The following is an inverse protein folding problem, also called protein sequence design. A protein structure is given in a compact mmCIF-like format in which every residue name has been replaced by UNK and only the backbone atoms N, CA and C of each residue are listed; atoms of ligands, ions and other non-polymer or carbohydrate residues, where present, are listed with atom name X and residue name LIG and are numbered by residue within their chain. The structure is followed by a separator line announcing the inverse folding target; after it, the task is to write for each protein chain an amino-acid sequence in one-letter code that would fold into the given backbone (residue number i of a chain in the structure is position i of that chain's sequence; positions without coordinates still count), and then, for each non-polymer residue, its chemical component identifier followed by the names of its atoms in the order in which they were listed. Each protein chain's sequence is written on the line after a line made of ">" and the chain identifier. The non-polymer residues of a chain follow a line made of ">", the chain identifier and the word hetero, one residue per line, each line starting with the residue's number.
data_IF_850105493525
#
_entry.id   IF_850105493525
#
_cell.length_a   1.000
_cell.length_b   1.000
_cell.length_c   1.000
_cell.angle_alpha   90.00
_cell.angle_beta   90.00
_cell.angle_gamma   90.00
#
_symmetry.space_group_name_H-M   'P 1'
#
loop_
_entity.id
_entity.type
_entity.pdbx_description
1 polymer ?
#
# COMPACT_ATOMS: atom_id res chain seq x y z
N UNK A 1 -22.11 9.60 34.67
CA UNK A 1 -21.44 9.47 33.98
C UNK A 1 -21.74 9.17 32.52
N UNK A 2 -22.83 10.11 31.78
CA UNK A 2 -23.92 9.51 30.85
C UNK A 2 -23.36 10.51 29.72
N UNK A 3 -23.02 11.38 29.62
CA UNK A 3 -22.45 12.56 28.85
C UNK A 3 -21.09 12.50 28.13
N UNK A 4 -20.46 11.38 29.17
CA UNK A 4 -18.78 11.91 28.17
C UNK A 4 -19.23 10.62 26.93
N UNK A 5 -19.58 9.33 26.80
CA UNK A 5 -19.86 8.69 25.51
C UNK A 5 -20.47 9.50 24.44
N UNK A 6 -21.36 9.58 24.90
CA UNK A 6 -22.36 10.38 23.47
C UNK A 6 -21.00 12.19 22.85
N UNK A 7 -20.86 12.39 23.32
CA UNK A 7 -19.77 13.43 23.39
C UNK A 7 -18.43 13.54 22.62
N UNK A 8 -18.08 12.06 23.63
CA UNK A 8 -17.14 11.55 22.65
C UNK A 8 -16.80 10.70 21.42
N UNK A 9 -17.98 10.22 20.91
CA UNK A 9 -18.24 9.67 19.59
C UNK A 9 -18.58 10.71 18.33
N UNK A 10 -18.83 12.00 19.17
CA UNK A 10 -19.64 12.95 18.90
C UNK A 10 -18.00 13.57 18.46
N UNK A 11 -17.22 13.81 18.72
CA UNK A 11 -15.90 14.36 18.96
C UNK A 11 -15.11 13.52 17.92
N UNK A 12 -15.30 12.39 17.81
CA UNK A 12 -13.93 11.40 17.73
C UNK A 12 -14.68 11.17 15.71
N UNK A 13 -16.16 10.86 15.79
CA UNK A 13 -16.51 11.25 14.32
C UNK A 13 -16.10 12.55 13.43
N UNK A 14 -16.20 13.29 14.70
CA UNK A 14 -15.89 15.07 13.85
C UNK A 14 -14.20 14.99 13.10
N UNK A 15 -13.50 14.41 13.95
CA UNK A 15 -11.98 14.15 13.73
C UNK A 15 -11.86 13.61 12.65
N UNK A 16 -12.90 12.42 12.67
CA UNK A 16 -12.42 11.54 11.20
C UNK A 16 -13.27 12.21 10.09
N UNK A 17 -13.97 13.27 10.07
CA UNK A 17 -14.80 13.78 8.69
C UNK A 17 -13.77 14.86 8.39
N UNK A 18 -12.82 15.76 9.91
CA UNK A 18 -11.93 16.46 9.27
C UNK A 18 -11.11 15.92 8.62
N UNK A 19 -10.62 14.59 8.57
CA UNK A 19 -9.74 13.89 8.26
C UNK A 19 -10.20 13.36 6.44
N UNK A 20 -10.87 13.20 6.84
CA UNK A 20 -11.62 12.66 5.11
C UNK A 20 -11.38 13.79 3.95
N UNK A 21 -11.55 15.00 4.61
CA UNK A 21 -11.60 15.89 3.52
C UNK A 21 -10.45 16.40 2.74
N UNK A 22 -9.06 16.69 3.29
CA UNK A 22 -7.46 16.42 2.85
C UNK A 22 -7.33 15.12 1.76
N UNK A 23 -8.30 14.07 2.31
CA UNK A 23 -8.24 12.66 1.42
C UNK A 23 -8.60 12.90 -0.08
N UNK A 24 -10.21 13.36 0.25
CA UNK A 24 -10.95 13.83 -1.11
C UNK A 24 -10.33 14.44 -1.85
N UNK A 25 -9.45 15.50 -1.10
CA UNK A 25 -9.17 16.63 -1.63
C UNK A 25 -7.81 16.17 -2.43
N UNK A 26 -7.23 15.44 -1.72
CA UNK A 26 -5.79 14.94 -2.41
C UNK A 26 -6.22 14.17 -3.12
N UNK A 27 -7.30 12.58 -3.54
CA UNK A 27 -8.09 12.00 -4.55
C UNK A 27 -7.86 12.93 -5.95
N UNK A 28 -9.11 14.23 -5.65
CA UNK A 28 -9.28 14.99 -6.22
C UNK A 28 -8.24 15.61 -7.44
N UNK A 29 -7.81 15.88 -6.93
CA UNK A 29 -6.27 16.75 -6.91
C UNK A 29 -5.28 15.19 -7.90
N UNK A 30 -5.14 14.25 -7.90
CA UNK A 30 -4.57 13.37 -8.41
C UNK A 30 -5.17 12.90 -9.32
N UNK A 31 -6.55 12.82 -9.51
CA UNK A 31 -7.62 12.86 -10.80
C UNK A 31 -7.30 14.04 -12.06
N UNK A 32 -7.16 15.11 -11.30
CA UNK A 32 -7.26 16.52 -12.41
C UNK A 32 -5.73 16.57 -12.76
N UNK A 33 -4.65 16.07 -12.13
CA UNK A 33 -3.48 16.47 -12.21
C UNK A 33 -1.84 15.32 -12.16
N UNK A 34 -2.94 14.40 -11.98
CA UNK A 34 -2.07 13.23 -12.20
C UNK A 34 -1.49 13.04 -13.42
N UNK A 35 -0.02 13.48 -13.71
CA UNK A 35 0.45 13.87 -14.24
C UNK A 35 1.05 12.43 -15.52
N UNK A 36 0.76 11.35 -14.96
CA UNK A 36 1.69 9.89 -15.57
C UNK A 36 0.51 8.89 -15.06
N UNK A 37 0.27 8.16 -16.39
CA UNK A 37 -0.90 6.67 -16.30
C UNK A 37 -0.76 6.34 -14.74
N UNK A 38 0.10 6.22 -13.98
CA UNK A 38 0.49 5.64 -12.67
C UNK A 38 0.15 6.30 -11.50
N UNK A 39 0.04 7.52 -11.73
CA UNK A 39 -0.95 8.43 -10.89
C UNK A 39 -2.42 8.72 -10.77
N UNK A 40 -2.52 8.12 -12.25
CA UNK A 40 -4.61 8.28 -12.03
C UNK A 40 -4.80 6.65 -11.50
N UNK A 41 -3.62 5.57 -11.70
CA UNK A 41 -4.36 4.40 -11.08
C UNK A 41 -4.97 4.37 -9.67
N UNK A 42 -4.13 5.51 -9.02
CA UNK A 42 -4.42 5.51 -7.84
C UNK A 42 -6.15 6.64 -7.08
N UNK A 43 -6.24 7.62 -7.98
CA UNK A 43 -6.96 8.10 -7.63
C UNK A 43 -8.38 7.89 -7.04
N UNK A 44 -9.33 6.77 -8.35
CA UNK A 44 -10.45 5.69 -7.56
C UNK A 44 -10.45 5.46 -6.19
N UNK A 45 -9.32 4.43 -5.64
CA UNK A 45 -9.59 3.61 -4.56
C UNK A 45 -9.31 4.88 -3.48
N UNK A 46 -8.80 6.31 -3.83
CA UNK A 46 -8.13 6.86 -2.66
C UNK A 46 -9.61 7.70 -2.29
N UNK A 47 -10.10 8.21 -3.69
CA UNK A 47 -11.40 9.34 -3.75
C UNK A 47 -13.08 8.26 -3.15
N UNK A 48 -13.00 6.64 -3.20
CA UNK A 48 -13.56 5.80 -2.84
C UNK A 48 -13.33 6.08 -1.36
N UNK A 49 -12.14 5.98 -0.91
CA UNK A 49 -12.31 5.60 0.86
C UNK A 49 -12.45 7.24 1.13
N UNK A 50 -12.12 8.16 0.93
CA UNK A 50 -12.99 9.22 0.94
C UNK A 50 -13.89 9.69 1.56
N UNK A 51 -14.95 9.84 0.68
CA UNK A 51 -16.20 9.36 0.84
C UNK A 51 -16.75 9.07 1.36
N UNK A 52 -16.14 6.86 1.28
CA UNK A 52 -17.27 6.15 2.07
C UNK A 52 -16.73 6.97 3.93
N UNK A 53 -15.71 7.20 4.14
CA UNK A 53 -15.20 7.79 5.47
C UNK A 53 -15.88 8.77 6.07
N UNK A 54 -16.54 9.69 4.71
CA UNK A 54 -16.56 11.08 5.57
C UNK A 54 -18.47 10.59 5.67
N UNK A 55 -19.21 9.92 4.94
CA UNK A 55 -20.40 9.36 5.20
C UNK A 55 -20.61 8.93 6.38
N UNK A 56 -19.75 7.96 6.54
CA UNK A 56 -19.67 6.93 8.12
C UNK A 56 -19.43 8.02 9.39
N UNK A 57 -18.89 9.40 9.44
CA UNK A 57 -18.46 10.44 10.11
C UNK A 57 -19.18 11.09 10.42
N UNK A 58 -20.76 11.05 9.54
CA UNK A 58 -21.42 12.31 9.52
C UNK A 58 -22.55 11.29 9.69
N UNK A 59 -23.19 10.18 9.65
CA UNK A 59 -23.87 9.56 10.20
C UNK A 59 -23.48 8.94 12.17
N UNK A 60 -22.45 8.92 12.43
CA UNK A 60 -21.74 8.89 13.64
C UNK A 60 -22.26 10.51 14.76
N UNK A 61 -21.67 11.60 13.39
CA UNK A 61 -22.13 13.01 14.21
C UNK A 61 -23.62 13.14 14.52
N UNK A 62 -24.44 12.83 13.44
CA UNK A 62 -25.78 13.25 13.80
C UNK A 62 -26.66 11.80 15.00
N UNK A 63 -25.80 10.63 14.62
CA UNK A 63 -26.42 9.48 15.63
C UNK A 63 -26.32 10.13 16.94
N UNK A 64 -25.32 10.92 17.29
CA UNK A 64 -25.09 11.05 18.33
C UNK A 64 -25.30 12.60 19.20
N UNK A 65 -25.48 13.47 17.85
CA UNK A 65 -25.95 14.83 18.54
C UNK A 65 -27.90 14.61 18.96
N UNK A 66 -28.86 13.96 18.00
CA UNK A 66 -30.05 13.86 17.87
C UNK A 66 -30.25 12.65 18.86
N UNK A 67 -29.31 11.84 19.23
CA UNK A 67 -29.73 10.73 20.10
C UNK A 67 -30.74 9.76 19.84
N UNK A 68 -30.59 9.82 18.35
CA UNK A 68 -31.85 8.69 17.50
C UNK A 68 -31.20 7.24 17.54
N UNK A 69 -32.37 6.37 18.40
CA UNK A 69 -31.47 5.34 18.91
C UNK A 69 -31.07 4.11 17.31
N UNK A 70 -32.27 4.65 16.66
CA UNK A 70 -32.35 3.21 15.38
C UNK A 70 -31.05 4.03 14.51
N UNK A 71 -30.46 5.31 14.20
CA UNK A 71 -29.46 5.55 13.56
C UNK A 71 -27.55 5.63 14.27
N UNK A 72 -27.86 5.13 15.75
CA UNK A 72 -26.96 4.79 16.78
C UNK A 72 -26.65 3.50 16.01
N UNK A 73 -27.61 2.64 16.09
CA UNK A 73 -27.70 0.70 15.94
C UNK A 73 -27.06 0.88 13.95
N UNK A 74 -27.38 1.66 13.02
CA UNK A 74 -26.86 1.14 12.00
C UNK A 74 -25.69 1.75 11.73
N UNK A 75 -25.47 2.85 12.59
CA UNK A 75 -23.64 3.37 13.09
C UNK A 75 -22.65 2.19 13.19
N UNK A 76 -23.60 1.36 14.23
CA UNK A 76 -22.79 0.36 15.13
C UNK A 76 -22.66 -0.92 14.12
N UNK A 77 -23.42 -0.93 13.43
CA UNK A 77 -23.73 -2.52 12.43
C UNK A 77 -22.75 -2.15 11.23
N UNK A 78 -22.12 -1.07 10.73
CA UNK A 78 -21.40 -0.54 9.68
C UNK A 78 -20.13 -0.51 10.50
N UNK A 79 -20.03 0.33 11.74
CA UNK A 79 -18.95 0.09 11.90
C UNK A 79 -17.99 -1.51 12.33
N UNK A 80 -18.86 -2.35 12.93
CA UNK A 80 -18.56 -3.64 13.11
C UNK A 80 -18.29 -4.55 11.75
N UNK A 81 -18.78 -3.94 10.47
CA UNK A 81 -18.67 -4.58 8.99
C UNK A 81 -17.28 -4.22 9.00
N UNK A 82 -17.28 -2.62 8.78
CA UNK A 82 -15.36 -2.43 8.64
C UNK A 82 -14.59 -2.63 9.63
N UNK A 83 -14.66 -2.79 10.56
CA UNK A 83 -13.62 -3.98 11.60
C UNK A 83 -13.39 -5.25 11.07
N UNK A 84 -14.95 -6.16 10.75
CA UNK A 84 -13.83 -7.17 10.29
C UNK A 84 -14.08 -7.51 8.21
N UNK A 85 -13.85 -6.08 7.63
CA UNK A 85 -13.32 -5.76 6.55
C UNK A 85 -12.11 -5.55 6.39
N UNK A 86 -11.53 -4.41 7.57
CA UNK A 86 -10.32 -4.20 7.88
C UNK A 86 -9.35 -5.13 8.82
N UNK A 87 -9.97 -6.26 9.46
CA UNK A 87 -9.50 -7.25 9.70
C UNK A 87 -9.07 -8.25 8.77
N UNK A 88 -9.75 -8.32 8.24
CA UNK A 88 -9.27 -9.64 6.65
C UNK A 88 -8.41 -8.99 5.61
N UNK A 89 -8.28 -7.53 5.32
CA UNK A 89 -7.54 -6.92 4.57
C UNK A 89 -6.33 -7.15 5.07
N UNK A 90 -5.78 -7.17 6.35
CA UNK A 90 -5.21 -6.99 7.15
C UNK A 90 -4.16 -8.31 7.32
N UNK A 91 -5.67 -9.57 7.79
CA UNK A 91 -4.92 -10.83 7.76
C UNK A 91 -4.33 -11.04 6.46
N UNK A 92 -5.25 -11.31 5.10
CA UNK A 92 -4.89 -11.69 4.03
C UNK A 92 -3.55 -10.40 3.25
N UNK A 93 -3.01 -9.47 3.50
CA UNK A 93 -2.17 -8.78 3.07
C UNK A 93 -0.82 -9.19 4.08
N UNK A 94 -0.74 -10.13 5.37
CA UNK A 94 0.42 -10.66 6.09
C UNK A 94 0.63 -12.05 5.72
N UNK A 95 -0.68 -12.26 5.21
CA UNK A 95 -0.21 -13.99 4.65
C UNK A 95 0.32 -13.75 3.04
N UNK A 96 -0.09 -12.83 2.13
CA UNK A 96 0.55 -12.50 0.69
C UNK A 96 1.89 -12.06 0.33
N UNK A 97 1.81 -11.47 1.90
CA UNK A 97 3.25 -10.39 1.92
C UNK A 97 4.32 -11.36 2.86
N UNK A 98 3.75 -12.45 3.45
CA UNK A 98 5.36 -12.62 4.29
C UNK A 98 6.39 -13.77 3.90
N UNK A 99 6.07 -14.39 1.86
CA UNK A 99 6.96 -15.00 1.38
C UNK A 99 7.64 -13.56 0.70
N UNK A 100 8.70 -14.13 0.33
CA UNK A 100 10.10 -13.45 -0.73
C UNK A 100 10.81 -12.78 0.40
N UNK A 101 12.50 -12.63 -0.04
CA UNK A 101 12.95 -11.87 0.49
C UNK A 101 14.36 -11.94 -0.56
N UNK A 102 15.14 -10.46 -0.76
CA UNK A 102 16.31 -10.55 -1.85
C UNK A 102 17.18 -11.35 -0.95
N UNK A 103 18.02 -12.27 -1.61
CA UNK A 103 19.03 -13.17 -1.62
C UNK A 103 19.74 -11.81 -1.12
N UNK A 104 21.23 -12.16 -0.19
CA UNK A 104 22.17 -11.31 0.30
C UNK A 104 23.34 -11.82 -1.29
N UNK A 105 23.82 -11.13 -1.83
CA UNK A 105 25.17 -11.59 -2.76
C UNK A 105 26.79 -11.08 -1.26
N UNK A 106 27.30 -12.33 -1.71
CA UNK A 106 28.32 -11.94 -0.93
C UNK A 106 29.62 -10.55 -1.16
N UNK A 107 30.02 -9.57 -0.73
CA UNK A 107 30.55 -9.12 -1.18
C UNK A 107 30.09 -8.01 -1.36
N UNK A 108 28.66 -7.72 -1.91
CA UNK A 108 27.40 -6.98 -2.35
C UNK A 108 26.75 -6.07 -1.17
N UNK A 109 26.58 -4.95 -1.51
CA UNK A 109 25.77 -4.03 -0.91
C UNK A 109 23.96 -4.01 -1.26
N UNK A 110 23.97 -4.47 -2.27
CA UNK A 110 22.42 -4.83 -2.81
C UNK A 110 22.31 -6.52 -2.65
N UNK A 111 20.96 -6.79 -2.97
CA UNK A 111 20.08 -8.06 -2.63
C UNK A 111 19.96 -8.28 -4.26
N UNK A 112 19.82 -9.53 -4.48
CA UNK A 112 19.12 -10.36 -5.83
C UNK A 112 17.76 -10.48 -5.07
N UNK A 113 16.85 -10.75 -6.67
CA UNK A 113 15.46 -10.64 -6.30
C UNK A 113 14.77 -12.27 -7.82
N UNK A 114 14.31 -12.80 -6.78
CA UNK A 114 14.11 -14.23 -7.90
C UNK A 114 12.71 -14.10 -7.60
N UNK A 115 12.15 -13.85 -8.72
CA UNK A 115 10.08 -14.58 -8.65
C UNK A 115 9.54 -15.43 -8.12
N UNK A 116 10.10 -16.35 -8.03
CA UNK A 116 9.99 -17.56 -7.36
C UNK A 116 10.15 -17.77 -6.12
N UNK A 117 10.55 -16.49 -5.24
CA UNK A 117 10.68 -16.73 -4.09
C UNK A 117 9.15 -16.00 -2.93
N UNK A 118 8.13 -15.07 -4.03
CA UNK A 118 7.33 -14.56 -3.70
C UNK A 118 5.76 -15.46 -3.66
N UNK A 119 4.90 -15.34 -3.01
CA UNK A 119 3.57 -15.68 -2.93
C UNK A 119 3.09 -15.77 -4.32
N UNK A 120 2.25 -16.75 -4.76
CA UNK A 120 1.59 -17.74 -6.61
C UNK A 120 0.73 -16.07 -6.44
N UNK A 121 0.46 -15.73 -5.39
CA UNK A 121 -0.95 -14.45 -5.68
C UNK A 121 0.01 -13.26 -6.27
N UNK A 122 0.89 -12.66 -5.85
CA UNK A 122 1.79 -11.62 -6.20
C UNK A 122 2.32 -12.07 -7.81
N UNK A 123 2.99 -13.70 -7.83
CA UNK A 123 3.48 -13.51 -9.18
C UNK A 123 2.59 -13.39 -10.07
N UNK A 124 1.17 -13.80 -9.57
CA UNK A 124 0.38 -13.95 -10.87
C UNK A 124 -0.19 -12.36 -11.23
N UNK A 125 0.08 -11.68 -10.21
CA UNK A 125 -0.02 -10.09 -11.20
C UNK A 125 0.76 -9.52 -11.81
N UNK A 126 2.07 -9.80 -11.87
CA UNK A 126 3.03 -9.25 -12.92
C UNK A 126 3.54 -10.26 -13.83
N UNK A 127 2.81 -11.29 -13.78
CA UNK A 127 2.82 -12.49 -15.29
C UNK A 127 1.67 -11.93 -16.13
N UNK A 128 0.53 -11.14 -15.67
CA UNK A 128 -0.24 -10.81 -16.69
C UNK A 128 -0.06 -9.84 -17.89
N UNK A 129 0.37 -10.15 -18.60
CA UNK A 129 0.93 -9.04 -19.72
C UNK A 129 0.57 -8.10 -19.92
N UNK A 130 -0.95 -7.81 -19.67
CA UNK A 130 -1.62 -6.79 -20.09
C UNK A 130 -1.56 -5.81 -18.86
N UNK A 131 -1.31 -6.22 -18.01
CA UNK A 131 -0.69 -5.39 -16.47
C UNK A 131 0.62 -5.12 -16.29
N UNK A 132 1.01 -5.93 -16.55
CA UNK A 132 2.58 -5.57 -17.19
C UNK A 132 3.13 -4.82 -17.32
N UNK A 133 2.10 -4.77 -18.92
CA UNK A 133 2.82 -3.21 -19.77
C UNK A 133 2.48 -2.09 -19.38
N UNK A 134 1.45 -2.01 -18.48
CA UNK A 134 1.11 -0.69 -17.74
C UNK A 134 2.22 -0.50 -16.91
N UNK A 135 2.55 -1.44 -15.59
CA UNK A 135 3.24 -1.46 -14.75
C UNK A 135 5.01 -1.11 -14.86
N UNK A 136 5.46 -1.49 -16.07
CA UNK A 136 6.44 -1.24 -17.00
C UNK A 136 6.24 0.31 -17.56
N UNK A 137 5.70 0.68 -17.78
CA UNK A 137 5.88 1.76 -18.58
C UNK A 137 5.70 3.11 -17.83
N UNK A 138 5.36 3.00 -16.09
CA UNK A 138 5.17 3.56 -14.96
C UNK A 138 6.55 3.24 -14.27
N UNK A 139 7.49 2.07 -14.42
CA UNK A 139 8.85 2.25 -14.28
C UNK A 139 9.60 3.10 -14.79
N UNK A 140 9.42 2.75 -16.25
CA UNK A 140 10.43 3.78 -17.35
C UNK A 140 10.24 5.01 -16.66
N UNK A 141 8.40 5.28 -16.86
CA UNK A 141 8.77 7.26 -16.27
C UNK A 141 9.10 7.63 -15.40
N UNK A 142 9.34 6.31 -14.35
CA UNK A 142 9.72 6.91 -12.43
C UNK A 142 10.98 7.90 -13.19
N UNK A 143 11.88 7.05 -14.24
CA UNK A 143 13.77 7.49 -14.15
C UNK A 143 13.99 6.73 -13.23
N UNK A 144 14.36 5.85 -12.14
CA UNK A 144 14.44 5.12 -11.16
C UNK A 144 15.57 4.64 -11.49
N UNK A 145 16.24 4.31 -12.91
CA UNK A 145 17.04 3.67 -13.75
C UNK A 145 18.47 4.70 -13.82
N UNK A 146 17.29 6.08 -14.50
CA UNK A 146 18.05 7.10 -15.51
C UNK A 146 19.10 7.76 -13.74
N UNK A 147 18.03 7.87 -12.66
CA UNK A 147 19.03 8.30 -11.28
C UNK A 147 19.95 7.81 -11.00
N UNK A 148 19.87 6.32 -10.97
CA UNK A 148 20.86 5.46 -10.53
C UNK A 148 22.28 5.80 -10.94
N UNK A 149 22.17 5.92 -12.48
CA UNK A 149 23.07 6.31 -13.58
C UNK A 149 23.72 7.43 -13.55
N UNK A 150 22.94 8.85 -12.94
CA UNK A 150 23.41 9.54 -12.68
C UNK A 150 23.79 9.70 -11.17
N UNK A 151 23.56 9.02 -10.46
CA UNK A 151 24.34 8.89 -8.72
C UNK A 151 25.84 8.41 -9.10
N UNK A 152 25.87 7.29 -9.87
CA UNK A 152 27.42 6.65 -9.92
C UNK A 152 28.09 7.11 -11.59
N UNK A 153 27.85 8.09 -12.08
CA UNK A 153 28.41 8.91 -12.94
C UNK A 153 30.01 8.72 -13.14
N UNK A 154 30.84 7.52 -13.43
CA UNK A 154 32.41 7.08 -13.91
C UNK A 154 32.64 6.71 -12.55
N UNK A 155 32.00 6.14 -11.72
CA UNK A 155 31.99 5.58 -10.42
C UNK A 155 32.89 3.97 -10.44
N UNK A 156 33.89 4.07 -10.08
CA UNK A 156 34.50 2.49 -10.09
C UNK A 156 33.62 1.15 -10.36
N UNK A 157 33.46 0.20 -10.36
CA UNK A 157 32.89 -1.01 -9.95
C UNK A 157 32.83 -1.32 -8.78
N UNK A 158 33.85 -0.95 -7.85
CA UNK A 158 33.83 -1.44 -6.35
C UNK A 158 32.65 -0.51 -5.79
N UNK A 159 32.61 0.40 -6.00
CA UNK A 159 31.88 1.85 -5.85
C UNK A 159 30.12 1.42 -5.81
N UNK A 160 30.11 0.86 -7.10
CA UNK A 160 29.16 0.21 -7.46
C UNK A 160 28.75 -0.99 -6.87
N UNK A 161 29.15 -2.13 -6.16
CA UNK A 161 29.35 -2.91 -5.40
C UNK A 161 28.69 -2.64 -3.72
N UNK A 162 29.48 -1.64 -3.66
CA UNK A 162 29.08 -0.98 -2.13
C UNK A 162 27.83 -0.34 -1.88
N UNK A 163 27.21 0.23 -2.70
CA UNK A 163 26.17 0.56 -2.75
C UNK A 163 24.97 -0.37 -2.83
N UNK A 164 24.27 0.61 -1.61
CA UNK A 164 22.76 0.53 -1.46
C UNK A 164 21.47 0.19 -1.97
N UNK A 165 21.75 -0.47 -3.16
CA UNK A 165 20.59 -0.66 -4.13
C UNK A 165 19.35 -0.80 -3.38
N UNK A 166 18.13 -0.10 -3.94
CA UNK A 166 16.86 -0.55 -3.46
C UNK A 166 16.24 -1.55 -4.34
N UNK A 167 14.96 -2.22 -3.97
CA UNK A 167 14.85 -3.67 -4.94
C UNK A 167 14.71 -3.15 -6.57
N UNK A 168 14.11 -2.09 -6.65
CA UNK A 168 13.82 -1.87 -7.88
C UNK A 168 15.06 -1.32 -8.99
N UNK A 169 15.81 -0.49 -8.63
CA UNK A 169 17.43 -0.55 -9.13
C UNK A 169 18.16 -1.66 -8.86
N UNK A 170 18.01 -2.44 -8.13
CA UNK A 170 19.17 -3.58 -8.23
C UNK A 170 18.33 -4.59 -9.39
N UNK A 171 16.99 -4.52 -9.22
CA UNK A 171 16.33 -5.40 -10.58
C UNK A 171 16.32 -5.25 -11.39
N UNK A 172 15.67 -3.89 -11.56
CA UNK A 172 15.71 -3.24 -13.29
C UNK A 172 16.60 -2.65 -13.70
N UNK A 173 17.62 -2.24 -13.06
CA UNK A 173 18.63 -1.38 -13.39
C UNK A 173 19.55 -1.32 -13.55
N UNK A 174 19.92 -3.26 -13.58
CA UNK A 174 21.77 -3.87 -13.72
C UNK A 174 20.93 -5.47 -13.74
N UNK A 175 21.99 -5.65 -15.29
CA UNK A 175 21.94 -7.26 -14.52
C UNK A 175 21.83 -8.53 -14.19
N UNK A 176 21.30 -9.18 -13.42
CA UNK A 176 21.72 -10.57 -12.62
C UNK A 176 23.55 -10.64 -12.30
N UNK A 177 24.13 -10.78 -11.65
CA UNK A 177 25.57 -11.35 -11.20
C UNK A 177 25.75 -12.33 -11.22
N UNK A 178 24.56 -13.17 -11.80
CA UNK A 178 24.70 -14.97 -12.20
C UNK A 178 25.17 -14.74 -14.22
N UNK A 179 24.96 -13.48 -14.82
CA UNK A 179 25.18 -12.99 -16.39
C UNK A 179 26.75 -13.07 -16.53
N UNK A 180 27.42 -12.65 -15.28
CA UNK A 180 28.88 -12.60 -15.24
C UNK A 180 29.23 -11.16 -16.48
N UNK A 181 28.62 -10.20 -17.14
CA UNK A 181 28.63 -9.23 -17.96
C UNK A 181 29.83 -8.42 -17.11
N UNK A 182 30.11 -7.62 -18.05
CA UNK A 182 31.67 -6.98 -17.27
C UNK A 182 30.96 -5.60 -17.36
N UNK A 183 31.23 -4.80 -16.23
CA UNK A 183 30.42 -3.55 -16.10
C UNK A 183 31.38 -2.18 -16.75
N UNK A 184 30.56 -1.56 -17.69
CA UNK A 184 31.20 0.20 -17.80
C UNK A 184 30.67 0.81 -17.22
N UNK A 185 29.04 0.61 -16.63
CA UNK A 185 28.59 2.10 -15.91
C UNK A 185 27.09 1.45 -14.84
N UNK A 186 26.46 2.04 -14.17
CA UNK A 186 25.63 1.77 -13.38
C UNK A 186 24.42 1.19 -14.04
N UNK A 187 24.32 1.03 -15.62
CA UNK A 187 22.99 0.88 -16.36
C UNK A 187 23.88 0.15 -17.76
N UNK A 188 24.74 0.28 -17.76
CA UNK A 188 25.60 -0.17 -19.23
C UNK A 188 26.74 -1.00 -18.85
N UNK A 189 26.21 -2.77 -19.59
CA UNK A 189 27.08 -3.93 -19.23
C UNK A 189 27.52 -4.89 -20.84
N UNK A 190 28.28 -5.26 -20.64
CA UNK A 190 29.36 -5.35 -21.97
C UNK A 190 28.55 -6.73 -21.81
N UNK A 191 27.87 -7.31 -22.46
CA UNK A 191 27.75 -8.63 -22.74
C UNK A 191 28.61 -9.93 -22.95
N UNK A 192 28.72 -11.08 -21.99
CA UNK A 192 29.77 -12.03 -21.92
C UNK A 192 29.19 -13.41 -22.99
N UNK A 193 30.09 -13.80 -23.66
CA UNK A 193 29.67 -15.00 -24.82
C UNK A 193 29.72 -15.95 -23.81
N UNK A 194 28.14 -16.99 -23.74
CA UNK A 194 27.84 -17.76 -23.00
C UNK A 194 26.71 -18.22 -23.26
N UNK A 195 26.56 -19.56 -22.75
CA UNK A 195 25.15 -19.70 -22.35
C UNK A 195 24.69 -19.42 -20.59
N UNK A 196 23.98 -18.40 -20.16
CA UNK A 196 24.02 -18.32 -18.77
C UNK A 196 23.00 -19.01 -18.24
N UNK A 197 23.02 -19.21 -17.06
CA UNK A 197 21.67 -20.29 -16.62
C UNK A 197 20.21 -18.98 -15.78
N UNK A 198 20.59 -17.96 -16.09
CA UNK A 198 19.57 -17.08 -15.60
C UNK A 198 19.01 -16.42 -17.00
N UNK A 199 17.81 -17.11 -16.96
CA UNK A 199 16.91 -16.35 -18.37
C UNK A 199 16.79 -14.90 -18.75
N UNK A 200 17.05 -14.21 -18.01
CA UNK A 200 17.29 -12.49 -17.72
C UNK A 200 18.19 -12.12 -18.39
N UNK A 201 19.46 -12.82 -18.71
CA UNK A 201 20.75 -12.41 -19.29
C UNK A 201 20.52 -12.15 -20.63
N UNK A 202 19.09 -12.88 -21.03
CA UNK A 202 19.11 -12.99 -22.74
C UNK A 202 18.31 -11.09 -23.02
N UNK A 203 17.51 -11.53 -21.92
CA UNK A 203 16.27 -10.14 -21.76
C UNK A 203 17.24 -8.93 -21.76
N UNK A 204 18.00 -8.67 -21.13
CA UNK A 204 18.93 -7.43 -20.25
C UNK A 204 19.37 -6.38 -22.08
N UNK A 205 19.20 -5.49 -21.90
CA UNK A 205 19.56 -4.54 -23.39
C UNK A 205 20.23 -3.15 -22.51
N UNK A 206 21.02 -2.69 -23.14
CA UNK A 206 21.90 -1.43 -22.58
C UNK A 206 20.94 0.01 -22.95
N UNK A 207 19.63 -0.22 -23.62
CA UNK A 207 18.77 0.89 -24.05
C UNK A 207 18.46 1.22 -22.97
N UNK A 208 17.97 2.96 -22.66
CA UNK A 208 17.73 3.78 -21.23
C UNK A 208 15.93 3.14 -20.82
N UNK A 209 15.05 2.78 -22.41
CA UNK A 209 14.09 2.37 -22.49
C UNK A 209 13.61 1.12 -22.05
N UNK A 210 14.49 -0.05 -22.43
CA UNK A 210 14.62 -1.33 -22.02
C UNK A 210 14.60 -2.29 -20.91
N UNK A 211 16.49 -1.92 -20.92
CA UNK A 211 16.98 -2.10 -19.65
C UNK A 211 16.63 -3.81 -19.33
N UNK A 212 16.53 -4.21 -17.95
CA UNK A 212 15.93 -5.39 -17.07
C UNK A 212 14.33 -4.81 -17.05
N UNK A 213 14.02 -4.11 -17.35
CA UNK A 213 12.05 -3.94 -17.39
C UNK A 213 10.87 -5.17 -17.65
N UNK A 214 11.54 -5.99 -18.51
CA UNK A 214 10.80 -7.47 -18.82
C UNK A 214 11.73 -8.12 -18.19
N UNK A 215 12.77 -8.19 -17.31
CA UNK A 215 13.24 -9.18 -16.90
C UNK A 215 12.39 -10.14 -15.46
N UNK A 216 12.33 -11.42 -14.87
CA UNK A 216 12.45 -11.19 -13.58
C UNK A 216 12.63 -11.15 -12.45
N UNK A 217 13.82 -10.43 -12.81
CA UNK A 217 14.05 -9.54 -11.47
C UNK A 217 13.88 -8.41 -11.23
N UNK A 218 13.12 -7.38 -12.48
CA UNK A 218 12.46 -6.71 -12.27
C UNK A 218 11.35 -6.56 -11.62
N UNK A 219 10.35 -7.97 -12.44
CA UNK A 219 9.82 -8.12 -11.44
C UNK A 219 9.55 -8.09 -9.89
N UNK A 220 10.44 -9.20 -9.53
CA UNK A 220 10.83 -9.57 -8.47
C UNK A 220 10.82 -8.25 -7.27
N UNK A 221 11.74 -7.70 -8.33
CA UNK A 221 12.26 -6.21 -7.40
C UNK A 221 10.72 -5.22 -6.91
N UNK A 222 9.82 -5.07 -8.20
CA UNK A 222 8.47 -4.41 -7.72
C UNK A 222 7.83 -5.23 -6.81
N UNK A 223 8.28 -6.24 -7.02
CA UNK A 223 7.00 -7.35 -5.56
C UNK A 223 7.89 -7.23 -4.22
N UNK A 224 8.92 -6.76 -4.13
CA UNK A 224 9.59 -6.56 -3.05
C UNK A 224 9.09 -5.11 -2.21
N UNK A 225 9.09 -4.02 -3.18
CA UNK A 225 8.97 -2.89 -2.93
C UNK A 225 7.61 -2.94 -2.66
N UNK A 226 6.76 -2.95 -3.56
CA UNK A 226 5.20 -3.43 -2.80
C UNK A 226 5.12 -4.31 -1.31
N UNK A 227 5.75 -4.94 -1.25
CA UNK A 227 6.02 -6.24 -0.21
C UNK A 227 6.29 -5.01 0.82
N UNK A 228 7.25 -4.41 0.86
CA UNK A 228 7.61 -2.90 1.64
C UNK A 228 6.95 -2.42 1.86
N UNK A 229 6.57 -1.98 1.18
CA UNK A 229 5.22 -0.36 1.59
C UNK A 229 4.16 -1.26 1.75
N UNK A 230 3.55 -2.20 1.59
CA UNK A 230 2.38 -3.07 2.35
C UNK A 230 2.72 -3.50 3.66
N UNK A 231 3.88 -3.66 4.35
CA UNK A 231 4.18 -3.93 5.77
C UNK A 231 3.57 -2.43 6.12
N UNK A 232 4.34 -1.25 5.71
CA UNK A 232 4.30 0.07 6.38
C UNK A 232 2.86 0.38 6.53
N UNK A 233 2.09 0.23 5.05
CA UNK A 233 0.32 0.23 5.28
C UNK A 233 -0.26 -0.74 6.36
N UNK A 234 0.84 -1.64 6.29
CA UNK A 234 -0.18 -3.19 7.29
C UNK A 234 -0.45 -2.68 8.69
N UNK A 235 1.09 -1.92 9.27
CA UNK A 235 1.25 -1.56 10.58
C UNK A 235 0.22 -0.01 10.78
N UNK A 236 0.15 0.77 9.96
CA UNK A 236 -1.14 1.74 10.15
C UNK A 236 -2.05 1.36 10.15
N UNK A 237 -2.53 0.29 9.46
CA UNK A 237 -3.71 -0.46 9.48
C UNK A 237 -4.08 -1.03 11.00
N UNK A 238 -3.20 -1.53 11.59
CA UNK A 238 -2.99 -2.39 12.73
C UNK A 238 -3.68 -1.34 14.05
N UNK A 239 -2.80 0.28 13.72
CA UNK A 239 -3.21 1.05 14.33
C UNK A 239 -4.72 2.05 14.43
N UNK A 240 -4.84 1.93 12.90
CA UNK A 240 -6.49 2.30 12.47
C UNK A 240 -7.17 1.32 13.06
N UNK A 241 -7.32 -0.25 12.94
CA UNK A 241 -8.03 -1.73 13.86
C UNK A 241 -8.50 -1.30 15.10
N UNK A 242 -7.25 -1.00 15.98
CA UNK A 242 -7.13 -0.55 17.26
C UNK A 242 -7.89 0.56 17.39
N UNK A 243 -8.30 1.54 16.73
CA UNK A 243 -8.78 3.05 17.05
C UNK A 243 -10.56 2.68 16.84
N UNK A 244 -10.58 1.52 15.75
CA UNK A 244 -12.24 1.55 15.65
C UNK A 244 -12.78 0.60 16.80
N UNK A 245 -12.09 -0.25 16.94
CA UNK A 245 -12.71 -1.35 18.36
C UNK A 245 -12.53 -0.81 19.43
N UNK A 246 -12.16 0.57 19.50
CA UNK A 246 -11.96 1.52 20.99
C UNK A 246 -13.90 2.37 20.76
N UNK A 247 -13.53 3.25 19.44
CA UNK A 247 -14.79 3.60 18.93
C UNK A 247 -16.01 3.01 19.22
N UNK A 248 -15.46 1.72 18.46
CA UNK A 248 -16.72 1.20 18.57
C UNK A 248 -17.62 0.73 20.07
N UNK A 249 -16.48 -0.05 20.61
CA UNK A 249 -16.87 0.02 22.44
C UNK A 249 -17.90 1.46 22.53
N UNK A 250 -16.96 2.45 22.75
CA UNK A 250 -17.76 3.22 23.35
C UNK A 250 -19.11 3.62 22.58
N UNK A 251 -19.31 3.73 21.34
CA UNK A 251 -20.33 3.69 20.46
C UNK A 251 -21.56 2.51 20.98
N UNK A 252 -21.05 1.67 21.76
CA UNK A 252 -22.01 0.53 22.08
C UNK A 252 -22.57 1.17 23.73
N UNK A 253 -21.51 1.34 24.49
CA UNK A 253 -21.89 2.19 25.67
C UNK A 253 -22.64 3.00 25.63
N UNK A 254 -22.66 4.21 24.33
CA UNK A 254 -23.28 4.89 24.16
C UNK A 254 -25.28 4.33 23.81
N UNK A 255 -25.15 3.54 22.81
CA UNK A 255 -26.28 2.98 22.82
C UNK A 255 -27.11 1.92 24.08
N UNK A 256 -26.51 1.27 25.03
CA UNK A 256 -26.67 1.00 25.74
C UNK A 256 -27.27 1.78 26.92
N UNK A 257 -26.25 2.95 27.10
CA UNK A 257 -27.36 4.54 27.90
C UNK A 257 -28.79 4.67 27.39
N UNK A 258 -28.88 4.82 26.56
CA UNK A 258 -29.77 5.57 25.02
C UNK A 258 -31.11 4.51 25.54
N UNK A 259 -30.45 2.98 25.30
CA UNK A 259 -31.87 2.59 25.64
C UNK A 259 -32.38 2.24 26.78
N UNK A 260 -31.71 2.49 27.76
CA UNK A 260 -31.41 2.75 29.68
C UNK A 260 -32.76 3.84 29.60
N UNK A 261 -31.99 4.89 29.30
CA UNK A 261 -32.98 6.25 29.28
C UNK A 261 -34.41 5.92 29.18
N UNK A 262 -34.42 5.54 27.56
CA UNK A 262 -35.91 5.49 26.64
C UNK A 262 -36.36 4.43 27.39
N UNK A 263 -36.04 3.17 28.47
CA UNK A 263 -36.99 2.46 29.11
C UNK A 263 -37.42 2.93 30.52
N UNK A 264 -37.07 4.07 31.37
CA UNK A 264 -37.39 5.06 32.35
C UNK A 264 -38.19 5.99 32.14
N UNK A 265 -37.83 6.43 31.34
CA UNK A 265 -38.81 7.56 30.25
C UNK A 265 -40.67 7.02 30.19
N UNK A 266 -40.46 5.66 30.05
CA UNK A 266 -41.70 4.28 29.40
C UNK A 266 -42.20 3.91 30.76
N UNK A 267 -41.52 3.79 31.79
CA UNK A 267 -42.44 3.42 33.02
C UNK A 267 -42.69 4.24 33.96
N UNK A 268 -42.80 5.46 33.43
CA UNK A 268 -43.00 6.59 34.38
C UNK A 268 -44.65 7.37 33.69
N UNK A 269 -45.36 6.76 32.58
CA UNK A 269 -46.56 6.79 32.76
C UNK A 269 -47.41 5.20 32.95
N UNK A 270 -47.60 5.24 33.98
CA UNK A 270 -49.12 3.92 34.82
C UNK A 270 -49.93 5.28 35.41
N UNK A 271 -51.08 4.94 34.55
CA UNK A 271 -52.51 6.31 35.26
C UNK A 271 -52.35 5.55 36.95
#
# INVERSE_FOLDING_TARGET
>A
MVRCSNNLVGILNFIVFLLSIPILAGGIWLSQKGSTDCERFLDKPVIALGVFLMVVAIAGLVGSCCRVTWLLWTYLFVMFLLILVVFSITVFAFVVTNKGAGETVSGRGYKEYRLGDYSNWLQKRVNDGKNWNKIRSCLVESKVCSKLEAKLIDEPVNNFYNEHLTALQSGCCKPSDQCQFTYISATNWTKTPGTHPNPDCQIWDNAPEKLCFDCESCKAGLLDNVKSAWKKVAIVNIIFLVFLIIVYSVGCCALRNNKRDNGYGHTGYKP
#
